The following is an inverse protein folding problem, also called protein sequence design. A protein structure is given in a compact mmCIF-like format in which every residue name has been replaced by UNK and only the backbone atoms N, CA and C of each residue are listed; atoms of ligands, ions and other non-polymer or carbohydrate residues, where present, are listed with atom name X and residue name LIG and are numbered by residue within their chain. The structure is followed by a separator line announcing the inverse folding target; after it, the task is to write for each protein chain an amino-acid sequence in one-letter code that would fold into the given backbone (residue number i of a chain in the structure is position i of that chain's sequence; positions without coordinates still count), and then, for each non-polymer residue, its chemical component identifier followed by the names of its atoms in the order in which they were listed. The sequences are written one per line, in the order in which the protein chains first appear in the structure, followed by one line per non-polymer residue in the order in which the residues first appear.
data_IF_884996014173
#
_entry.id   IF_884996014173
#
_cell.length_a   1.000
_cell.length_b   1.000
_cell.length_c   1.000
_cell.angle_alpha   90.00
_cell.angle_beta   90.00
_cell.angle_gamma   90.00
#
_symmetry.space_group_name_H-M   'P 1'
#
loop_
_entity.id
_entity.type
_entity.pdbx_description
1 polymer ?
#
# COMPACT_ATOMS: atom_id res chain seq x y z
N UNK A 1 6.11 16.79 -12.33
CA UNK A 1 5.74 15.82 -10.94
C UNK A 1 5.08 14.57 -11.41
N UNK A 2 5.92 13.45 -11.05
CA UNK A 2 5.36 12.30 -11.36
C UNK A 2 4.98 11.32 -10.25
N UNK A 3 4.75 11.88 -9.43
CA UNK A 3 3.85 10.78 -8.15
C UNK A 3 2.88 11.77 -7.59
N UNK A 4 1.32 10.69 -7.44
CA UNK A 4 -0.23 11.28 -6.73
C UNK A 4 0.58 12.18 -6.14
N UNK A 5 1.03 11.62 -4.66
CA UNK A 5 1.49 12.36 -3.67
C UNK A 5 2.04 13.98 -3.64
N UNK A 6 2.73 13.94 -4.73
CA UNK A 6 3.36 14.74 -5.08
C UNK A 6 2.46 16.23 -5.72
N UNK A 7 1.80 15.17 -6.54
CA UNK A 7 0.70 16.12 -7.43
C UNK A 7 -0.34 16.84 -6.64
N UNK A 8 -0.80 15.71 -5.37
CA UNK A 8 -1.92 16.64 -4.65
C UNK A 8 -1.19 17.71 -3.73
N UNK A 9 0.12 17.67 -3.18
CA UNK A 9 0.75 18.79 -2.71
C UNK A 9 1.22 19.98 -3.11
N UNK A 10 1.30 19.79 -4.63
CA UNK A 10 1.21 21.30 -5.87
C UNK A 10 0.32 22.13 -5.94
N UNK A 11 -0.93 20.98 -5.92
CA UNK A 11 -2.64 21.61 -5.98
C UNK A 11 -2.78 22.22 -4.43
N UNK A 12 -2.63 21.62 -3.55
CA UNK A 12 -2.84 22.50 -1.96
C UNK A 12 -1.85 23.63 -1.99
N UNK A 13 -0.70 23.45 -2.78
CA UNK A 13 0.35 24.99 -2.22
C UNK A 13 -0.25 26.14 -3.28
N UNK A 14 -0.73 25.81 -4.64
CA UNK A 14 -1.35 26.42 -5.45
C UNK A 14 -3.08 26.77 -4.85
N UNK A 15 -3.91 26.52 -3.90
CA UNK A 15 -4.91 26.61 -3.85
C UNK A 15 -4.73 27.96 -2.76
N UNK A 16 -3.31 27.67 -1.82
CA UNK A 16 -3.03 28.81 -0.98
C UNK A 16 -2.07 29.99 -1.34
N UNK A 17 -1.87 29.75 -2.94
CA UNK A 17 -0.97 30.84 -3.17
C UNK A 17 0.56 30.54 -2.91
N UNK A 18 0.79 29.75 -3.02
CA UNK A 18 2.01 29.22 -2.06
C UNK A 18 2.85 28.97 -3.42
N UNK A 19 2.57 28.49 -4.31
CA UNK A 19 3.03 27.97 -5.56
C UNK A 19 4.14 28.97 -6.00
N UNK A 20 4.93 29.20 -6.25
CA UNK A 20 6.59 30.26 -6.81
C UNK A 20 6.32 29.68 -8.53
N UNK A 21 6.50 28.97 -8.99
CA UNK A 21 6.37 28.62 -10.20
C UNK A 21 5.72 27.43 -11.03
N UNK A 22 5.98 27.77 -12.56
CA UNK A 22 5.20 26.64 -12.82
C UNK A 22 4.85 24.95 -12.83
N UNK A 23 4.34 24.13 -12.50
CA UNK A 23 4.10 22.72 -12.46
C UNK A 23 3.65 22.21 -13.39
N UNK A 24 4.64 21.11 -13.90
CA UNK A 24 3.12 20.12 -14.58
C UNK A 24 3.08 18.94 -13.93
N UNK A 25 2.04 18.62 -14.04
CA UNK A 25 1.59 17.17 -13.61
C UNK A 25 2.07 16.31 -14.69
N UNK A 26 2.92 15.50 -14.55
CA UNK A 26 3.23 14.33 -15.83
C UNK A 26 2.45 13.00 -14.66
N UNK A 27 2.46 12.87 -13.84
CA UNK A 27 1.83 11.79 -13.01
C UNK A 27 0.41 11.43 -13.82
N UNK A 28 -0.51 12.07 -14.29
CA UNK A 28 -1.55 11.97 -14.58
C UNK A 28 -1.53 11.71 -16.25
N UNK A 29 -0.41 11.83 -16.64
CA UNK A 29 -0.21 11.36 -18.43
C UNK A 29 -1.11 9.74 -18.23
N UNK A 30 -1.70 9.50 -19.08
CA UNK A 30 -2.38 8.00 -18.94
C UNK A 30 -1.09 7.03 -19.44
N UNK A 31 -0.02 7.40 -20.08
CA UNK A 31 1.13 6.80 -20.09
C UNK A 31 2.27 6.55 -19.35
N UNK A 32 1.71 7.42 -18.00
CA UNK A 32 2.79 7.03 -16.73
C UNK A 32 1.66 6.42 -15.45
N UNK A 33 0.44 7.37 -15.26
CA UNK A 33 0.06 6.67 -14.40
C UNK A 33 -0.75 5.09 -14.63
N UNK A 34 -1.34 4.82 -16.03
CA UNK A 34 -1.86 3.62 -16.16
C UNK A 34 -0.96 2.58 -16.33
N UNK A 35 0.31 3.12 -16.10
CA UNK A 35 1.45 2.33 -16.70
C UNK A 35 2.63 1.73 -15.72
N UNK A 36 3.24 2.63 -15.18
CA UNK A 36 4.35 2.88 -13.77
C UNK A 36 3.43 2.67 -12.78
N UNK A 37 2.53 3.63 -12.14
CA UNK A 37 1.88 2.83 -11.35
C UNK A 37 1.31 1.52 -11.01
N UNK A 38 0.59 1.07 -12.06
CA UNK A 38 1.03 -0.21 -12.03
C UNK A 38 1.10 -1.33 -12.42
N UNK A 39 1.96 -1.61 -13.65
CA UNK A 39 3.08 -2.40 -14.01
C UNK A 39 4.39 -2.51 -13.12
N UNK A 40 4.75 -1.38 -12.85
CA UNK A 40 5.75 -1.04 -12.14
C UNK A 40 5.66 -1.71 -10.36
N UNK A 41 4.45 -1.04 -10.19
CA UNK A 41 4.72 -1.82 -8.92
C UNK A 41 4.03 -3.27 -8.56
N UNK A 42 2.81 -3.93 -9.68
CA UNK A 42 3.14 -5.43 -9.77
C UNK A 42 4.34 -5.91 -10.15
N UNK A 43 5.40 -5.65 -10.79
CA UNK A 43 6.78 -5.86 -10.75
C UNK A 43 7.37 -6.28 -9.39
N UNK A 44 7.57 -4.69 -8.82
CA UNK A 44 8.37 -4.73 -7.71
C UNK A 44 8.32 -4.73 -6.34
N UNK A 45 6.83 -5.00 -6.03
CA UNK A 45 5.86 -5.30 -5.02
C UNK A 45 6.61 -6.75 -4.19
N UNK A 46 6.37 -7.77 -4.95
CA UNK A 46 6.61 -9.03 -4.79
C UNK A 46 8.44 -9.24 -4.78
N UNK A 47 9.17 -8.91 -5.46
CA UNK A 47 10.54 -8.75 -5.58
C UNK A 47 10.59 -7.88 -4.88
N UNK A 48 10.65 -6.96 -3.92
CA UNK A 48 10.66 -6.17 -2.68
C UNK A 48 10.69 -6.79 -1.33
N UNK A 49 9.51 -7.66 -1.08
CA UNK A 49 9.19 -8.57 -0.04
C UNK A 49 10.15 -9.54 -0.01
N UNK A 50 10.14 -10.85 -1.00
CA UNK A 50 11.57 -11.64 -1.28
C UNK A 50 12.57 -10.91 -1.10
N UNK A 51 13.27 -10.15 -1.24
CA UNK A 51 14.12 -9.65 -1.23
C UNK A 51 14.55 -9.40 0.10
N UNK A 52 13.72 -8.70 0.91
CA UNK A 52 13.85 -8.44 2.44
C UNK A 52 13.58 -9.75 2.95
N UNK A 53 12.82 -10.58 3.04
CA UNK A 53 12.48 -11.26 3.80
C UNK A 53 12.87 -12.87 3.55
N UNK A 54 13.02 -13.22 2.05
CA UNK A 54 13.39 -14.72 1.72
C UNK A 54 11.89 -15.38 1.79
N UNK A 55 10.65 -14.91 2.34
CA UNK A 55 9.72 -15.28 2.57
C UNK A 55 8.75 -15.82 1.06
N UNK A 56 8.45 -17.37 1.31
CA UNK A 56 7.44 -17.67 0.10
C UNK A 56 5.83 -17.36 0.40
N UNK A 57 5.95 -16.86 -0.64
CA UNK A 57 4.73 -16.21 -1.07
C UNK A 57 3.39 -16.81 -1.28
N UNK A 58 3.40 -17.79 -2.07
CA UNK A 58 2.01 -18.89 -2.16
C UNK A 58 1.66 -19.53 -0.60
N UNK A 59 0.47 -19.21 -0.78
CA UNK A 59 -0.34 -20.28 0.21
C UNK A 59 -0.83 -18.71 1.40
N UNK A 60 -0.02 -17.49 1.16
CA UNK A 60 -0.49 -16.71 1.99
C UNK A 60 -1.81 -16.03 2.06
N UNK A 61 -2.15 -15.45 2.48
CA UNK A 61 -2.83 -13.96 2.74
C UNK A 61 -2.30 -12.96 2.86
N UNK A 62 -2.84 -11.95 2.16
CA UNK A 62 -2.48 -10.69 2.16
C UNK A 62 -3.74 -9.66 1.68
N UNK A 63 -3.09 -8.90 2.52
CA UNK A 63 -3.86 -7.48 2.76
C UNK A 63 -3.41 -6.66 1.95
N UNK A 64 -4.17 -5.79 0.74
CA UNK A 64 -3.44 -5.12 -0.15
C UNK A 64 -4.76 -3.28 0.94
N UNK A 65 -4.05 -2.26 1.16
CA UNK A 65 -4.88 -1.06 1.41
C UNK A 65 -4.87 -0.19 0.50
N UNK A 66 -5.87 -0.10 -0.22
CA UNK A 66 -6.25 0.67 -1.10
C UNK A 66 -5.92 0.07 -2.98
N UNK A 67 -6.91 0.72 -3.63
CA UNK A 67 -7.31 -0.58 -5.31
C UNK A 67 -7.24 0.92 -6.36
N UNK A 68 -6.67 2.12 -5.94
CA UNK A 68 -5.67 2.84 -6.77
C UNK A 68 -5.06 2.35 -8.23
N UNK A 69 -4.30 2.44 -8.81
CA UNK A 69 -3.44 2.12 -9.90
C UNK A 69 -2.34 1.16 -9.15
N UNK A 70 -1.56 1.96 -8.16
CA UNK A 70 -0.91 0.85 -7.38
C UNK A 70 -0.92 -0.37 -6.45
N UNK A 71 -2.72 -0.09 -5.70
CA UNK A 71 -3.01 -0.67 -5.45
C UNK A 71 -3.19 -2.27 -6.15
N UNK A 72 -4.22 -1.92 -7.54
CA UNK A 72 -4.46 -2.51 -8.47
C UNK A 72 -3.52 -3.52 -9.37
N UNK A 73 -1.83 -2.60 -9.53
CA UNK A 73 -0.79 -3.26 -9.36
C UNK A 73 -0.35 -4.74 -8.40
N UNK A 74 -0.40 -4.08 -7.22
CA UNK A 74 0.11 -4.67 -5.94
C UNK A 74 -1.02 -5.93 -6.00
N UNK A 75 -2.03 -6.02 -5.95
CA UNK A 75 -2.59 -6.98 -5.90
C UNK A 75 -2.89 -8.80 -6.92
N UNK A 76 -2.48 -7.57 -8.03
CA UNK A 76 -2.37 -8.79 -9.52
C UNK A 76 -0.85 -9.80 -9.00
N UNK A 77 0.34 -8.82 -8.79
CA UNK A 77 1.49 -9.40 -8.00
C UNK A 77 1.42 -9.98 -6.95
N UNK A 78 0.71 -10.05 -5.94
CA UNK A 78 0.51 -10.73 -4.75
C UNK A 78 -0.71 -12.17 -5.44
N UNK A 79 -1.07 -11.97 -5.96
CA UNK A 79 -2.24 -13.00 -7.02
C UNK A 79 -1.42 -13.73 -7.54
N UNK A 80 -0.51 -13.44 -8.48
CA UNK A 80 0.93 -13.93 -9.48
C UNK A 80 1.29 -15.60 -8.80
N UNK A 81 1.98 -14.29 -7.92
CA UNK A 81 2.88 -15.59 -6.86
C UNK A 81 2.06 -16.55 -5.95
N UNK A 82 0.38 -16.61 -5.86
CA UNK A 82 -0.44 -17.39 -5.21
C UNK A 82 -1.09 -17.33 -3.81
N UNK A 83 -1.01 -15.82 -3.40
CA UNK A 83 -1.62 -15.50 -2.41
C UNK A 83 -2.82 -15.22 -2.64
N UNK A 84 -3.69 -15.68 -1.56
CA UNK A 84 -4.89 -15.43 -1.28
C UNK A 84 -5.48 -13.81 -1.21
N UNK A 85 -5.64 -12.75 -1.81
CA UNK A 85 -5.53 -11.23 -1.52
C UNK A 85 -6.68 -10.99 -1.32
N UNK A 86 -7.12 -10.07 -0.12
CA UNK A 86 -7.90 -9.17 0.61
C UNK A 86 -7.65 -7.51 -0.07
N UNK A 87 -8.80 -7.17 0.00
CA UNK A 87 -8.63 -5.55 -0.33
C UNK A 87 -9.23 -4.81 0.71
N UNK A 88 -9.08 -3.67 0.81
CA UNK A 88 -9.68 -2.95 1.86
C UNK A 88 -9.07 -1.00 0.92
N UNK A 89 -10.68 -0.90 0.92
CA UNK A 89 -11.13 0.49 -0.08
C UNK A 89 -11.87 1.15 0.44
N UNK A 90 -11.88 2.65 0.48
CA UNK A 90 -12.93 3.81 0.92
C UNK A 90 -13.43 4.00 -0.49
N UNK A 91 -12.94 3.92 -1.56
CA UNK A 91 -13.65 4.31 -2.29
C UNK A 91 -14.88 3.28 -3.02
N UNK A 92 -15.93 3.64 -3.32
CA UNK A 92 -16.90 2.56 -3.62
C UNK A 92 -16.88 1.87 -4.93
N UNK A 93 -16.24 2.84 -5.56
CA UNK A 93 -16.02 2.46 -7.23
C UNK A 93 -14.96 1.34 -7.61
N UNK A 94 -14.08 1.77 -6.63
CA UNK A 94 -12.55 0.92 -6.91
C UNK A 94 -12.71 0.09 -5.67
N UNK A 95 -13.42 -0.33 -4.75
CA UNK A 95 -14.13 -1.45 -4.11
C UNK A 95 -14.79 -2.35 -4.76
N UNK A 96 -15.97 -1.53 -5.84
CA UNK A 96 -16.70 -2.41 -6.85
C UNK A 96 -15.79 -3.06 -7.99
N UNK A 97 -14.87 -2.29 -8.27
CA UNK A 97 -14.19 -3.11 -9.45
C UNK A 97 -13.12 -3.93 -8.53
N UNK A 98 -12.57 -3.80 -7.43
CA UNK A 98 -11.66 -5.02 -6.90
C UNK A 98 -12.68 -6.24 -6.86
N UNK A 99 -13.91 -6.10 -6.06
CA UNK A 99 -14.91 -7.65 -6.22
C UNK A 99 -15.79 -8.33 -6.97
N UNK A 100 -15.54 -7.25 -8.17
CA UNK A 100 -15.88 -7.70 -10.27
C UNK A 100 -14.45 -8.66 -10.45
N UNK A 101 -13.11 -7.94 -10.02
CA UNK A 101 -12.30 -8.47 -10.26
C UNK A 101 -11.93 -10.54 -9.14
N UNK A 102 -12.64 -10.43 -8.29
CA UNK A 102 -12.79 -11.40 -7.94
C UNK A 102 -11.74 -11.61 -6.43
N UNK A 103 -11.51 -10.22 -6.09
CA UNK A 103 -11.41 -10.33 -4.51
C UNK A 103 -11.92 -9.97 -3.92
N UNK A 104 -11.55 -10.70 -2.25
CA UNK A 104 -12.61 -10.52 -1.26
C UNK A 104 -12.04 -8.95 -0.52
N UNK A 105 -13.56 -8.37 -0.65
CA UNK A 105 -13.39 -6.89 0.01
C UNK A 105 -13.91 -6.33 1.33
N UNK A 106 -13.13 -5.69 2.17
CA UNK A 106 -13.33 -5.95 3.75
C UNK A 106 -12.95 -4.70 4.73
N UNK A 107 -12.69 -4.64 5.45
CA UNK A 107 -12.14 -3.73 6.53
C UNK A 107 -10.72 -5.21 7.10
N UNK A 108 -10.03 -3.62 7.68
CA UNK A 108 -8.62 -4.23 7.92
C UNK A 108 -8.61 -4.80 9.18
N UNK A 109 -9.94 -4.31 10.27
CA UNK A 109 -10.16 -5.37 11.56
C UNK A 109 -10.52 -6.48 10.90
N UNK A 110 -11.37 -6.83 9.97
CA UNK A 110 -11.74 -8.24 9.66
C UNK A 110 -10.96 -9.38 9.12
N UNK A 111 -9.61 -8.26 8.46
CA UNK A 111 -8.35 -9.03 7.78
C UNK A 111 -7.72 -9.30 9.14
N UNK A 112 -7.60 -8.68 10.15
CA UNK A 112 -6.12 -8.64 11.08
C UNK A 112 -5.89 -10.33 11.66
N UNK A 113 -7.27 -11.32 12.08
CA UNK A 113 -6.58 -12.39 12.43
C UNK A 113 -6.35 -13.33 11.43
N UNK A 114 -6.54 -13.10 9.79
CA UNK A 114 -6.17 -13.91 9.00
C UNK A 114 -5.04 -13.65 7.88
N UNK A 115 -4.42 -12.57 7.61
CA UNK A 115 -3.60 -12.10 7.15
C UNK A 115 -2.15 -12.42 7.51
N UNK A 116 -1.59 -12.38 6.51
CA UNK A 116 0.27 -12.83 6.83
C UNK A 116 0.67 -11.78 6.07
N UNK A 117 0.08 -10.73 5.62
CA UNK A 117 0.86 -9.60 4.73
C UNK A 117 -0.02 -8.77 4.29
N UNK A 118 0.68 -7.24 4.64
CA UNK A 118 -0.15 -6.18 4.71
C UNK A 118 0.31 -4.81 4.16
N UNK A 119 0.01 -4.27 2.66
CA UNK A 119 0.57 -3.93 2.07
C UNK A 119 -0.21 -2.76 1.96
N UNK A 120 0.65 -1.18 2.00
CA UNK A 120 0.11 0.02 1.71
C UNK A 120 0.19 0.25 0.53
N UNK A 121 -0.72 1.03 0.17
CA UNK A 121 -0.91 1.55 -1.22
C UNK A 121 -1.43 2.66 -1.16
N UNK A 122 -2.22 3.60 -0.39
CA UNK A 122 -3.24 4.66 -0.45
C UNK A 122 -2.69 5.80 -1.22
N UNK A 123 -1.12 6.44 -0.69
CA UNK A 123 -0.53 7.50 -0.91
C UNK A 123 -1.36 8.50 0.51
N UNK A 124 -2.18 7.80 2.18
CA UNK A 124 -2.22 8.74 2.78
C UNK A 124 -1.65 8.78 3.72
N UNK A 125 -2.26 8.97 5.08
CA UNK A 125 -1.71 8.57 6.42
C UNK A 125 -2.21 7.95 7.45
N UNK A 126 -1.74 7.39 7.92
CA UNK A 126 -2.43 6.27 9.59
C UNK A 126 -3.09 5.20 8.85
N UNK A 127 -2.95 4.30 7.70
CA UNK A 127 -3.25 3.16 7.06
C UNK A 127 -3.54 2.11 8.10
N UNK A 128 -2.16 1.66 8.42
CA UNK A 128 -1.93 0.87 9.90
C UNK A 128 -1.60 1.63 11.43
N UNK A 129 -2.31 1.12 12.00
CA UNK A 129 -2.20 1.88 13.27
C UNK A 129 -1.65 0.74 14.26
N UNK A 130 -1.33 1.35 15.36
CA UNK A 130 -0.55 0.74 16.15
C UNK A 130 -1.71 -0.47 16.50
N UNK A 131 -2.94 -0.12 17.14
CA UNK A 131 -3.68 -1.05 17.44
C UNK A 131 -3.97 -2.60 16.30
N UNK A 132 -3.94 -2.09 14.77
CA UNK A 132 -3.90 -3.09 14.03
C UNK A 132 -2.61 -3.92 14.47
N UNK A 133 -1.56 -3.55 14.22
CA UNK A 133 -0.42 -4.13 14.43
C UNK A 133 -0.25 -5.00 15.65
N UNK A 134 -0.93 -4.25 16.88
CA UNK A 134 -1.48 -4.76 18.30
C UNK A 134 -1.87 -6.78 17.72
N UNK A 135 -2.89 -6.66 17.05
CA UNK A 135 -3.86 -7.22 16.93
C UNK A 135 -3.46 -8.36 15.05
N UNK A 136 -2.52 -8.14 15.17
CA UNK A 136 -1.89 -9.00 13.64
C UNK A 136 -1.53 -10.35 14.13
N UNK A 137 -0.91 -11.54 13.47
CA UNK A 137 -0.53 -12.87 13.67
C UNK A 137 0.53 -12.40 14.11
N UNK A 138 1.41 -13.42 14.77
CA UNK A 138 2.76 -13.60 14.56
C UNK A 138 3.28 -13.83 13.68
N UNK A 139 4.52 -12.89 13.36
CA UNK A 139 4.75 -13.01 11.84
C UNK A 139 4.64 -12.28 10.51
N UNK A 140 3.66 -11.36 11.25
CA UNK A 140 2.91 -10.52 9.59
C UNK A 140 4.14 -9.51 9.04
N UNK A 141 3.93 -9.77 7.94
CA UNK A 141 5.00 -8.89 7.16
C UNK A 141 4.10 -7.56 6.60
N UNK A 142 4.54 -6.43 6.95
CA UNK A 142 3.67 -5.00 6.88
C UNK A 142 5.04 -4.32 5.94
N UNK A 143 4.13 -4.04 4.91
CA UNK A 143 4.76 -3.22 3.85
C UNK A 143 4.36 -1.92 3.18
N UNK A 144 5.12 -1.21 2.73
CA UNK A 144 4.35 0.21 1.98
C UNK A 144 4.80 0.04 0.68
N UNK A 145 4.60 0.22 -0.06
CA UNK A 145 4.78 0.78 -1.71
C UNK A 145 4.15 1.90 -1.96
N UNK A 146 3.15 2.58 -1.18
CA UNK A 146 3.02 4.02 -1.36
C UNK A 146 4.02 5.02 -1.39
N UNK A 147 4.08 6.38 -1.95
CA UNK A 147 4.94 7.23 -1.90
C UNK A 147 5.95 7.55 -0.49
N UNK A 148 5.09 7.72 0.59
CA UNK A 148 5.32 7.91 2.48
C UNK A 148 5.23 6.65 2.95
N UNK A 149 6.06 6.35 4.36
CA UNK A 149 6.17 6.01 4.72
C UNK A 149 5.11 5.61 6.11
N UNK A 150 4.95 7.16 6.10
CA UNK A 150 3.63 7.44 7.08
C UNK A 150 1.78 6.96 7.15
N UNK A 151 2.35 6.11 5.95
CA UNK A 151 0.66 5.09 5.97
C UNK A 151 0.80 4.29 7.01
N UNK A 152 2.12 3.55 7.60
CA UNK A 152 2.00 3.01 8.63
C UNK A 152 2.72 3.70 10.04
N UNK A 153 2.37 3.47 11.27
CA UNK A 153 2.31 4.21 12.53
C UNK A 153 3.87 3.45 12.72
N UNK A 154 5.55 3.52 12.12
CA UNK A 154 6.37 3.05 12.50
C UNK A 154 6.94 3.39 13.81
N UNK A 155 6.63 4.83 13.93
CA UNK A 155 7.45 5.91 14.95
C UNK A 155 6.88 5.30 16.13
N UNK A 156 5.67 5.79 15.99
CA UNK A 156 4.80 5.01 16.99
C UNK A 156 4.90 3.87 17.87
N UNK A 157 5.40 3.03 16.98
CA UNK A 157 5.88 1.13 17.19
C UNK A 157 7.00 1.14 17.87
N UNK A 158 8.05 2.09 17.22
CA UNK A 158 9.48 1.89 17.75
C UNK A 158 9.25 2.37 19.04
N UNK A 159 8.42 3.60 19.43
CA UNK A 159 8.24 4.34 20.80
C UNK A 159 7.47 3.58 22.01
N UNK A 160 6.68 2.29 21.20
CA UNK A 160 6.00 1.23 22.08
C UNK A 160 6.62 0.54 22.90
N UNK A 161 6.39 1.04 24.56
CA UNK A 161 7.32 -0.01 25.63
C UNK A 161 7.46 -1.65 25.20
N UNK A 162 8.21 -2.14 25.39
CA UNK A 162 8.50 -3.60 25.41
C UNK A 162 8.98 -4.28 23.71
N UNK A 163 8.45 -2.77 22.73
CA UNK A 163 9.08 -3.34 21.30
C UNK A 163 10.39 -3.30 21.45
N UNK A 164 11.11 -4.18 20.40
CA UNK A 164 12.64 -4.20 20.22
C UNK A 164 12.76 -4.10 18.51
N UNK A 165 13.46 -3.32 18.20
CA UNK A 165 14.27 -3.08 17.02
C UNK A 165 15.03 -4.42 16.58
N UNK A 166 15.19 -5.11 15.58
CA UNK A 166 16.36 -6.34 15.10
C UNK A 166 16.23 -5.89 13.53
N UNK A 167 17.63 -5.54 13.17
CA UNK A 167 18.13 -5.49 12.27
C UNK A 167 18.42 -7.25 11.32
N UNK A 168 17.71 -7.41 10.57
CA UNK A 168 17.75 -8.87 10.11
C UNK A 168 18.93 -8.94 8.31
N UNK A 169 18.45 -8.09 7.91
CA UNK A 169 19.35 -8.06 6.78
C UNK A 169 19.79 -6.31 6.51
#
# INVERSE_FOLDING_TARGET
EETTTGVKRLYQMLEKGELLFPAINVNDSVTKSKFDNLYGCRESLADGIKRATDVMLAGKVALVAGYGDVGKGSAQSLRQFGCRVIITEIDPICALQAAMEGYTVTTIEEALPIADIYVTTTGNKDIITIEHIKKMKDQAIVCNIGHFDNEIQVEALENLPGVKKLNIK
#
